data_IF_689496243229
#
_entry.id   IF_689496243229
#
_cell.length_a   1.000
_cell.length_b   1.000
_cell.length_c   1.000
_cell.angle_alpha   90.00
_cell.angle_beta   90.00
_cell.angle_gamma   90.00
#
_symmetry.space_group_name_H-M   'P 1'
#
loop_
_entity.id
_entity.type
_entity.pdbx_description
1 polymer ?
#
# COMPACT_ATOMS: atom_id res chain seq x y z
N UNK A 1 2.27 27.39 -51.81
CA UNK A 1 3.08 26.61 -51.29
C UNK A 1 3.52 25.67 -52.09
N UNK A 2 4.76 24.23 -51.54
CA UNK A 2 4.98 23.32 -52.51
C UNK A 2 4.31 22.48 -52.26
N UNK A 3 4.22 21.28 -53.59
CA UNK A 3 3.72 19.76 -52.69
C UNK A 3 4.47 19.32 -50.93
N UNK A 4 5.59 19.42 -51.25
CA UNK A 4 6.66 18.89 -50.23
C UNK A 4 6.33 19.50 -48.56
N UNK A 5 6.16 21.16 -48.75
CA UNK A 5 5.62 21.66 -47.93
C UNK A 5 4.35 21.63 -46.92
N UNK A 6 3.55 21.04 -48.34
CA UNK A 6 1.92 20.98 -47.68
C UNK A 6 2.14 19.37 -47.17
N UNK A 7 2.62 18.40 -47.85
CA UNK A 7 3.20 17.19 -46.61
C UNK A 7 3.99 17.20 -45.29
N UNK A 8 4.72 17.61 -45.39
CA UNK A 8 5.48 18.40 -43.97
C UNK A 8 4.36 18.63 -43.03
N UNK A 9 3.43 19.62 -43.66
CA UNK A 9 2.50 19.99 -42.44
C UNK A 9 1.50 19.44 -42.37
N UNK A 10 1.39 18.37 -42.88
CA UNK A 10 0.07 17.28 -42.28
C UNK A 10 0.55 16.31 -41.79
N UNK A 11 1.90 15.94 -41.74
CA UNK A 11 2.81 15.42 -40.91
C UNK A 11 3.10 15.86 -39.70
N UNK A 12 3.37 16.87 -39.78
CA UNK A 12 3.74 17.58 -38.42
C UNK A 12 2.11 17.74 -37.39
N UNK A 13 1.08 17.73 -38.19
CA UNK A 13 -0.36 18.00 -37.54
C UNK A 13 -1.01 16.82 -37.02
N UNK A 14 -0.34 15.38 -37.60
CA UNK A 14 -0.76 14.35 -37.64
C UNK A 14 0.27 13.95 -36.66
N UNK A 15 1.26 14.45 -36.33
CA UNK A 15 2.20 13.64 -35.15
C UNK A 15 1.68 14.91 -33.86
N UNK A 16 1.31 16.03 -34.23
CA UNK A 16 0.76 16.98 -32.78
C UNK A 16 -0.62 16.06 -32.17
N UNK A 17 -1.05 15.93 -33.00
CA UNK A 17 -2.85 15.53 -32.66
C UNK A 17 -2.56 13.82 -32.29
N UNK A 18 -1.58 13.22 -32.37
CA UNK A 18 -1.26 11.79 -32.08
C UNK A 18 -0.93 11.87 -30.35
N UNK A 19 0.48 12.94 -30.72
CA UNK A 19 0.77 13.45 -29.04
C UNK A 19 -0.48 14.18 -27.85
N UNK A 20 -1.14 14.88 -28.37
CA UNK A 20 -2.22 15.00 -27.88
C UNK A 20 -2.85 13.78 -27.26
N UNK A 21 -3.15 12.68 -27.93
CA UNK A 21 -4.42 12.05 -27.65
C UNK A 21 -3.69 11.16 -27.24
N UNK A 22 -2.18 11.05 -27.27
CA UNK A 22 -1.77 9.97 -26.38
C UNK A 22 -1.52 10.41 -25.13
N UNK A 23 -1.53 11.75 -24.79
CA UNK A 23 -1.20 12.16 -23.90
C UNK A 23 -2.90 12.63 -22.41
N UNK A 24 -4.22 12.41 -23.35
CA UNK A 24 -5.27 12.50 -22.97
C UNK A 24 -5.25 11.19 -22.56
N UNK A 25 -5.00 10.03 -22.99
CA UNK A 25 -5.00 8.59 -22.87
C UNK A 25 -4.43 8.01 -21.61
N UNK A 26 -3.30 8.94 -21.15
CA UNK A 26 -2.32 8.70 -20.40
C UNK A 26 -3.16 9.55 -19.29
N UNK A 27 -3.66 10.79 -18.95
CA UNK A 27 -4.32 11.48 -18.20
C UNK A 27 -5.51 10.26 -18.07
N UNK A 28 -6.08 10.18 -18.35
CA UNK A 28 -7.20 8.86 -18.28
C UNK A 28 -7.11 8.02 -17.73
N UNK A 29 -5.41 7.60 -17.88
CA UNK A 29 -5.24 6.43 -17.25
C UNK A 29 -4.79 6.52 -15.78
N UNK A 30 -4.30 7.63 -15.92
CA UNK A 30 -3.74 8.01 -14.40
C UNK A 30 -4.60 8.61 -13.49
N UNK A 31 -5.79 9.36 -13.69
CA UNK A 31 -7.03 9.90 -13.19
C UNK A 31 -7.34 7.97 -12.69
N UNK A 32 -7.56 6.90 -13.86
CA UNK A 32 -8.19 5.68 -13.26
C UNK A 32 -7.21 5.25 -12.08
N UNK A 33 -6.01 5.14 -11.86
CA UNK A 33 -5.37 4.25 -11.28
C UNK A 33 -5.31 5.01 -10.18
N UNK A 34 -5.37 6.77 -10.29
CA UNK A 34 -5.30 7.72 -8.69
C UNK A 34 -6.89 7.29 -8.11
N UNK A 35 -7.63 6.90 -8.75
CA UNK A 35 -9.03 6.65 -8.01
C UNK A 35 -9.17 5.65 -7.05
N UNK A 36 -8.29 4.33 -7.67
CA UNK A 36 -8.14 3.51 -6.78
C UNK A 36 -7.58 3.69 -5.57
N UNK A 37 -6.69 4.77 -5.73
CA UNK A 37 -6.00 5.57 -4.21
C UNK A 37 -6.54 6.36 -3.44
N UNK A 38 -7.72 7.08 -4.29
CA UNK A 38 -8.76 7.92 -2.89
C UNK A 38 -9.14 7.36 -2.50
N UNK A 39 -9.43 8.20 -1.19
CA UNK A 39 -10.27 7.96 0.35
C UNK A 39 -11.64 7.96 -0.83
N UNK A 40 -12.41 6.59 -0.32
CA UNK A 40 -14.11 6.16 -0.59
C UNK A 40 -14.62 7.92 0.23
N UNK A 41 -15.34 8.21 -0.32
CA UNK A 41 -16.95 9.17 1.09
C UNK A 41 -17.39 8.24 1.72
N UNK A 42 -17.76 6.78 1.53
CA UNK A 42 -18.36 6.04 2.55
C UNK A 42 -17.12 5.09 3.64
N UNK A 43 -17.43 5.64 4.56
CA UNK A 43 -16.59 5.80 5.58
C UNK A 43 -15.93 4.23 5.72
N UNK A 44 -17.39 3.08 5.60
CA UNK A 44 -17.17 1.35 5.57
C UNK A 44 -16.48 0.57 4.47
N UNK A 45 -16.85 1.68 3.07
CA UNK A 45 -15.97 1.32 1.93
C UNK A 45 -14.63 1.33 2.29
N UNK A 46 -14.14 2.89 2.95
CA UNK A 46 -12.16 3.11 3.09
C UNK A 46 -12.15 2.21 4.24
N UNK A 47 -12.56 1.73 4.64
CA UNK A 47 -12.10 0.92 5.88
C UNK A 47 -11.64 -0.52 5.29
N UNK A 48 -12.52 -0.86 4.20
CA UNK A 48 -12.64 -2.50 3.32
C UNK A 48 -11.22 -1.52 2.62
N UNK A 49 -11.14 -0.49 1.64
CA UNK A 49 -10.00 -0.48 0.56
C UNK A 49 -8.64 -0.11 0.97
N UNK A 50 -8.97 0.17 2.29
CA UNK A 50 -7.14 0.51 3.47
C UNK A 50 -7.09 -1.14 3.83
N UNK A 51 -7.60 -1.41 4.15
CA UNK A 51 -7.63 -2.98 4.40
C UNK A 51 -6.43 -4.02 3.17
N UNK A 52 -7.17 -3.74 2.31
CA UNK A 52 -6.79 -4.57 0.70
C UNK A 52 -6.00 -4.09 0.40
N UNK A 53 -5.57 -2.71 0.48
CA UNK A 53 -4.26 -2.05 0.34
C UNK A 53 -3.01 -2.47 0.88
N UNK A 54 -3.21 -2.90 2.58
CA UNK A 54 -2.77 -3.10 3.65
C UNK A 54 -1.84 -4.52 3.45
N UNK A 55 -2.82 -5.34 2.84
CA UNK A 55 -2.74 -6.75 2.38
C UNK A 55 -1.60 -6.58 1.16
N UNK A 56 -1.77 -6.06 0.48
CA UNK A 56 -0.47 -6.12 -1.06
C UNK A 56 0.13 -5.31 -0.54
N UNK A 57 0.71 -4.69 0.01
CA UNK A 57 1.69 -3.83 0.53
C UNK A 57 2.21 -5.04 1.11
N UNK A 58 1.89 -5.45 2.43
CA UNK A 58 2.54 -6.75 2.92
C UNK A 58 3.25 -8.19 2.16
N UNK A 59 2.27 -7.98 0.95
CA UNK A 59 3.04 -9.21 0.09
C UNK A 59 3.91 -9.01 -0.60
N UNK A 60 3.84 -7.66 -0.83
CA UNK A 60 5.31 -6.80 -1.94
C UNK A 60 6.12 -6.66 -0.86
N UNK A 61 6.37 -6.24 0.47
CA UNK A 61 6.82 -6.29 1.29
C UNK A 61 7.89 -7.46 1.50
N UNK A 62 6.85 -8.70 2.15
CA UNK A 62 7.13 -10.19 2.19
C UNK A 62 8.49 -10.56 1.14
N UNK A 63 8.08 -10.27 -0.67
CA UNK A 63 8.69 -10.66 -1.52
C UNK A 63 10.09 -9.64 -1.60
N UNK A 64 9.99 -8.49 -1.22
CA UNK A 64 10.80 -7.95 -1.36
C UNK A 64 12.39 -8.02 -0.44
N UNK A 65 11.57 -8.24 0.90
CA UNK A 65 12.51 -9.33 1.80
C UNK A 65 13.46 -10.11 1.48
N UNK A 66 13.48 -10.91 0.92
CA UNK A 66 13.51 -12.12 0.15
C UNK A 66 14.66 -11.84 -1.52
N UNK A 67 14.23 -10.76 -2.23
CA UNK A 67 15.06 -10.70 -3.18
C UNK A 67 15.82 -9.62 -3.01
N UNK A 68 16.24 -8.99 -2.46
CA UNK A 68 17.17 -8.00 -1.47
C UNK A 68 16.41 -6.32 -2.76
N UNK A 69 15.32 -6.15 -2.88
CA UNK A 69 15.19 -5.36 -3.43
C UNK A 69 14.79 -4.24 -2.33
N UNK A 70 13.49 -3.03 -3.22
CA UNK A 70 13.75 -1.76 -2.25
C UNK A 70 12.63 -1.55 -1.00
N UNK A 71 12.61 -2.59 0.23
CA UNK A 71 11.88 -2.88 1.14
C UNK A 71 11.44 -1.47 1.72
N UNK A 72 12.04 -0.75 1.79
CA UNK A 72 12.10 1.04 2.43
C UNK A 72 11.35 1.40 1.88
N UNK A 73 11.61 1.63 0.25
CA UNK A 73 10.78 2.13 -1.06
C UNK A 73 9.26 1.96 -0.67
N UNK A 74 8.86 0.53 -0.48
CA UNK A 74 6.97 -0.29 -0.28
C UNK A 74 6.93 0.25 0.77
N UNK A 75 7.67 0.37 2.18
CA UNK A 75 7.41 0.94 3.15
C UNK A 75 6.79 2.44 3.05
N UNK A 76 7.58 3.40 2.04
CA UNK A 76 6.97 4.70 2.50
C UNK A 76 6.36 5.03 1.59
N UNK A 77 5.62 3.91 1.03
CA UNK A 77 4.90 4.12 -0.51
C UNK A 77 3.85 3.40 0.40
N UNK A 78 3.60 2.50 1.25
CA UNK A 78 2.64 1.90 1.95
C UNK A 78 2.02 3.58 3.36
N UNK A 79 3.17 3.72 3.93
CA UNK A 79 2.35 5.04 4.88
C UNK A 79 2.43 6.01 4.04
N UNK A 80 3.03 6.47 2.84
CA UNK A 80 2.35 7.94 2.27
C UNK A 80 0.92 7.47 1.75
N UNK A 81 0.46 5.93 0.96
CA UNK A 81 -0.53 6.31 0.74
C UNK A 81 -1.78 6.09 1.78
N UNK A 82 -1.30 5.42 2.89
CA UNK A 82 -2.48 5.05 4.15
C UNK A 82 -2.78 6.73 4.62
N UNK A 83 -1.50 7.65 4.70
CA UNK A 83 -1.78 8.98 5.19
C UNK A 83 -2.74 9.98 4.45
N UNK A 84 -2.40 9.83 3.01
CA UNK A 84 -3.34 10.19 2.03
C UNK A 84 -5.00 10.14 1.83
N UNK A 85 -5.20 8.43 1.96
CA UNK A 85 -6.26 8.28 2.54
C UNK A 85 -7.15 8.59 4.27
N UNK A 86 -6.39 8.17 4.87
CA UNK A 86 -6.71 8.89 5.80
C UNK A 86 -7.21 10.31 6.41
N UNK A 87 -6.62 11.36 5.67
CA UNK A 87 -6.67 12.52 5.78
C UNK A 87 -6.03 13.00 6.83
N UNK A 88 -5.93 12.37 7.55
CA UNK A 88 -4.53 12.88 9.00
C UNK A 88 -3.35 12.01 8.86
N UNK A 89 -2.44 12.30 9.41
CA UNK A 89 -0.81 11.32 9.93
C UNK A 89 -1.35 10.36 10.66
N UNK A 90 -2.13 9.94 11.49
CA UNK A 90 -1.99 9.01 12.60
C UNK A 90 -3.04 7.72 12.27
N UNK A 91 -2.12 6.54 12.47
CA UNK A 91 -2.24 5.70 12.13
C UNK A 91 -3.57 4.68 12.99
N UNK A 92 -4.07 5.39 14.23
CA UNK A 92 -4.89 5.01 14.69
C UNK A 92 -6.24 5.25 14.23
N UNK A 93 -6.73 6.30 13.05
CA UNK A 93 -7.78 7.03 12.93
C UNK A 93 -8.80 5.80 12.94
N UNK A 94 -8.23 4.41 11.93
CA UNK A 94 -8.99 3.07 11.37
C UNK A 94 -9.40 2.93 12.89
N UNK A 95 -9.06 2.35 13.69
CA UNK A 95 -8.79 1.80 14.77
C UNK A 95 -10.34 2.70 15.73
N UNK A 96 -10.06 4.04 15.69
CA UNK A 96 -11.01 4.89 16.53
C UNK A 96 -12.01 4.70 15.85
N UNK A 97 -11.99 4.81 14.24
CA UNK A 97 -13.59 5.19 13.98
C UNK A 97 -14.26 3.76 14.11
N UNK A 98 -13.53 2.39 14.01
CA UNK A 98 -14.21 1.13 14.28
C UNK A 98 -14.89 0.77 16.14
N UNK A 99 -13.99 1.46 16.75
CA UNK A 99 -13.97 1.64 17.93
C UNK A 99 -15.43 2.54 18.35
N UNK A 100 -16.01 3.52 18.14
CA UNK A 100 -16.74 4.19 17.89
C UNK A 100 -18.08 3.74 17.65
N UNK A 101 -17.88 2.97 16.18
CA UNK A 101 -19.00 2.71 15.62
C UNK A 101 -19.61 1.00 16.86
N UNK A 102 -18.90 0.71 16.98
CA UNK A 102 -19.29 -0.82 17.59
C UNK A 102 -19.59 -0.02 19.31
N UNK A 103 -19.47 0.97 19.51
CA UNK A 103 -19.80 1.48 20.98
C UNK A 103 -21.09 2.14 20.89
N UNK A 104 -21.67 3.20 19.74
CA UNK A 104 -22.55 3.66 19.21
C UNK A 104 -23.75 2.03 18.58
N UNK A 105 -23.02 1.00 18.38
CA UNK A 105 -23.92 0.30 18.05
C UNK A 105 -24.57 -0.70 19.24
N UNK A 106 -23.79 -0.81 20.73
CA UNK A 106 -24.26 -1.17 21.47
C UNK A 106 -25.57 -0.38 22.55
N UNK A 107 -25.33 0.91 22.20
CA UNK A 107 -26.78 1.72 22.45
C UNK A 107 -27.98 1.52 21.78
N UNK A 108 -27.93 0.82 20.95
CA UNK A 108 -29.00 0.57 20.15
C UNK A 108 -29.24 -0.59 20.20
N UNK A 109 -28.77 -1.75 20.29
CA UNK A 109 -29.34 -3.48 20.49
C UNK A 109 -28.71 -4.06 19.45
N UNK A 110 -28.52 -5.42 20.21
CA UNK A 110 -27.53 -6.22 19.56
C UNK A 110 -27.70 -6.80 18.37
N UNK A 111 -26.82 -6.55 17.69
CA UNK A 111 -27.01 -6.75 16.22
C UNK A 111 -25.93 -7.47 15.26
N UNK A 112 -26.29 -8.40 14.40
CA UNK A 112 -25.10 -9.19 13.44
C UNK A 112 -23.57 -7.64 12.86
N UNK A 113 -24.53 -6.57 12.97
CA UNK A 113 -23.80 -5.62 12.53
C UNK A 113 -22.32 -5.45 14.16
N UNK A 114 -22.64 -5.90 15.05
CA UNK A 114 -21.62 -5.68 15.95
C UNK A 114 -20.28 -6.74 15.63
N UNK A 115 -21.00 -7.90 14.95
CA UNK A 115 -19.60 -8.98 14.51
C UNK A 115 -19.04 -8.12 13.35
N UNK A 116 -19.70 -7.74 12.71
CA UNK A 116 -18.96 -7.10 11.05
C UNK A 116 -18.30 -5.80 12.09
N UNK A 117 -18.12 -5.33 12.89
CA UNK A 117 -17.72 -4.31 13.29
C UNK A 117 -16.69 -4.47 14.06
N UNK A 118 -16.86 -5.73 14.56
CA UNK A 118 -15.99 -6.12 15.36
C UNK A 118 -14.51 -6.71 14.95
N UNK A 119 -14.84 -7.34 13.93
CA UNK A 119 -13.60 -7.36 12.61
C UNK A 119 -13.04 -6.75 11.67
N UNK A 120 -13.67 -5.86 11.93
CA UNK A 120 -13.30 -4.52 11.18
C UNK A 120 -12.04 -4.00 11.75
N UNK A 121 -12.91 -3.72 13.04
CA UNK A 121 -11.95 -3.15 14.26
C UNK A 121 -10.47 -3.73 14.38
N UNK A 122 -10.66 -5.50 14.33
CA UNK A 122 -9.95 -6.34 14.33
C UNK A 122 -8.74 -6.23 13.68
N UNK A 123 -9.29 -5.99 11.82
CA UNK A 123 -8.23 -5.88 10.73
C UNK A 123 -7.35 -4.50 10.90
N UNK A 124 -8.15 -3.58 11.32
CA UNK A 124 -7.42 -1.69 11.70
C UNK A 124 -6.65 -2.14 12.63
N UNK A 125 -6.55 -3.01 13.75
CA UNK A 125 -5.56 -3.23 14.44
C UNK A 125 -4.49 -4.40 13.73
N UNK A 126 -4.76 -5.24 13.01
CA UNK A 126 -3.63 -5.88 12.38
C UNK A 126 -2.97 -4.98 11.73
N UNK A 127 -3.61 -4.62 10.74
CA UNK A 127 -2.62 -3.57 9.52
C UNK A 127 -2.15 -2.86 10.30
N UNK A 128 -2.34 -2.02 11.18
CA UNK A 128 -1.36 -1.39 12.36
C UNK A 128 -0.33 -1.68 12.49
N UNK A 129 -0.34 -3.11 13.39
CA UNK A 129 0.49 -4.03 14.05
C UNK A 129 1.11 -4.76 13.06
N UNK A 130 1.30 -5.36 11.86
CA UNK A 130 1.66 -5.71 10.62
C UNK A 130 2.96 -4.51 10.15
N UNK A 131 2.07 -3.08 9.88
CA UNK A 131 2.77 -1.95 10.00
C UNK A 131 4.16 -1.78 10.42
N UNK A 132 3.82 -1.82 11.81
CA UNK A 132 4.93 -1.70 12.98
C UNK A 132 5.96 -2.49 12.99
N UNK A 133 5.43 -3.76 12.25
CA UNK A 133 6.29 -5.13 12.67
C UNK A 133 7.40 -5.13 11.47
N UNK A 134 6.87 -4.54 10.38
CA UNK A 134 8.12 -4.28 8.75
C UNK A 134 8.75 -2.90 9.24
N UNK A 135 8.85 -2.05 10.21
CA UNK A 135 9.09 -1.08 10.39
C UNK A 135 10.24 -1.59 11.04
N UNK A 136 10.30 -2.37 12.53
CA UNK A 136 10.95 -3.19 12.91
C UNK A 136 11.64 -3.98 12.30
N UNK A 137 11.20 -4.58 11.19
CA UNK A 137 12.18 -5.27 10.58
C UNK A 137 12.93 -4.58 9.84
N UNK A 138 12.47 -3.38 9.19
CA UNK A 138 13.70 -2.70 8.20
C UNK A 138 14.80 -2.05 9.01
N UNK A 139 14.77 -1.60 10.25
CA UNK A 139 14.94 -1.13 11.27
C UNK A 139 16.48 -2.91 11.83
N UNK A 140 16.00 -3.76 11.94
CA UNK A 140 16.80 -5.00 12.33
C UNK A 140 17.57 -5.32 11.39
N UNK A 141 17.06 -5.00 10.04
CA UNK A 141 18.46 -5.50 8.84
C UNK A 141 19.28 -4.20 8.50
N UNK A 142 19.08 -3.21 8.35
CA UNK A 142 19.99 -1.82 8.65
C UNK A 142 20.54 -1.74 9.52
N UNK A 143 20.76 -2.41 10.48
CA UNK A 143 21.47 -2.27 11.42
C UNK A 143 22.83 -2.97 11.76
N UNK A 144 23.61 -2.01 11.52
CA UNK A 144 25.28 -3.46 11.63
C UNK A 144 26.12 -3.01 13.00
N UNK A 145 24.83 -2.44 14.05
CA UNK A 145 25.45 -1.86 15.01
C UNK A 145 24.27 -2.24 16.33
N UNK A 146 23.05 -3.06 15.89
CA UNK A 146 21.88 -2.86 16.96
C UNK A 146 22.13 -4.71 17.64
N UNK A 147 22.41 -4.25 18.76
CA UNK A 147 22.47 -5.88 19.72
C UNK A 147 21.12 -6.39 19.62
N UNK A 148 21.51 -7.93 19.94
CA UNK A 148 20.28 -8.86 19.81
C UNK A 148 19.35 -8.74 20.55
N UNK A 149 19.87 -7.97 21.90
CA UNK A 149 18.88 -7.31 23.10
C UNK A 149 17.82 -6.47 22.88
N UNK A 150 18.33 -5.48 22.08
CA UNK A 150 18.01 -4.27 21.43
C UNK A 150 16.95 -4.70 20.30
N UNK A 151 17.07 -5.61 19.50
CA UNK A 151 15.92 -6.20 18.53
C UNK A 151 14.96 -6.88 19.26
N UNK A 152 15.50 -7.72 19.93
CA UNK A 152 14.51 -8.14 20.51
C UNK A 152 13.56 -7.33 21.91
N UNK A 153 14.07 -6.04 22.25
CA UNK A 153 12.88 -4.88 22.62
C UNK A 153 11.67 -4.37 22.03
N UNK A 154 12.22 -4.04 20.66
CA UNK A 154 11.80 -3.37 19.71
C UNK A 154 10.55 -4.82 19.17
N UNK A 155 10.74 -5.59 18.95
CA UNK A 155 9.65 -6.40 18.88
C UNK A 155 9.11 -7.13 19.74
N UNK A 156 9.10 -6.92 21.30
CA UNK A 156 8.93 -7.06 22.61
C UNK A 156 7.45 -6.07 22.40
N UNK A 157 8.13 -4.73 22.59
CA UNK A 157 7.64 -3.40 22.38
C UNK A 157 5.89 -3.84 21.06
N UNK A 158 6.73 -4.10 19.50
CA UNK A 158 5.35 -4.10 18.91
C UNK A 158 3.99 -5.09 18.82
N UNK A 159 4.80 -6.54 19.76
CA UNK A 159 3.75 -7.51 19.87
C UNK A 159 2.90 -7.48 21.59
N UNK A 160 3.76 -6.03 22.61
CA UNK A 160 3.06 -5.97 23.49
C UNK A 160 1.53 -5.16 22.96
N UNK A 161 2.02 -4.15 22.15
CA UNK A 161 1.45 -2.67 21.61
C UNK A 161 0.07 -3.34 20.96
N UNK A 162 0.18 -4.40 20.23
CA UNK A 162 -1.09 -5.07 19.19
C UNK A 162 -1.49 -5.86 20.21
N UNK A 163 -1.15 -6.98 21.39
CA UNK A 163 -2.18 -7.39 22.54
C UNK A 163 -2.50 -6.23 23.46
N UNK A 164 -2.79 -5.10 23.55
CA UNK A 164 -2.81 -4.02 24.13
C UNK A 164 -4.24 -3.19 23.33
N UNK A 165 -4.08 -3.05 21.88
CA UNK A 165 -5.24 -2.74 20.88
C UNK A 165 -6.24 -3.85 20.73
N UNK A 166 -5.91 -5.19 20.68
CA UNK A 166 -6.52 -6.20 20.87
C UNK A 166 -7.45 -6.20 21.94
N UNK A 167 -6.86 -6.26 23.25
CA UNK A 167 -7.52 -6.39 24.31
C UNK A 167 -8.88 -5.22 24.52
N UNK A 168 -8.65 -3.73 24.08
CA UNK A 168 -9.48 -2.86 23.86
C UNK A 168 -10.95 -3.45 23.19
N UNK A 169 -10.55 -4.07 21.79
CA UNK A 169 -11.49 -4.34 21.25
C UNK A 169 -12.77 -5.59 22.19
N UNK A 170 -11.59 -6.53 22.46
CA UNK A 170 -12.10 -7.64 23.45
C UNK A 170 -12.90 -7.45 24.64
N UNK A 171 -12.85 -5.99 25.04
CA UNK A 171 -13.12 -5.41 26.42
C UNK A 171 -14.77 -4.99 26.24
N UNK A 172 -14.90 -4.76 25.03
CA UNK A 172 -15.93 -3.51 24.55
C UNK A 172 -16.72 -4.71 23.95
N UNK A 173 -16.32 -5.74 23.56
CA UNK A 173 -17.45 -7.03 22.43
C UNK A 173 -18.25 -7.90 23.56
N UNK A 174 -19.21 -8.00 23.26
CA UNK A 174 -20.28 -9.28 24.33
C UNK A 174 -19.34 -10.84 24.15
N UNK A 175 -19.38 -11.22 25.33
CA UNK A 175 -18.77 -12.40 25.88
C UNK A 175 -18.34 -13.82 25.05
N UNK A 176 -20.42 -13.86 23.81
CA UNK A 176 -20.04 -15.07 22.89
C UNK A 176 -19.31 -14.52 21.79
N UNK A 177 -18.52 -13.01 21.56
CA UNK A 177 -17.61 -13.41 20.44
C UNK A 177 -16.14 -13.62 20.96
N UNK A 178 -15.68 -13.59 22.43
CA UNK A 178 -14.27 -14.02 22.66
C UNK A 178 -13.72 -15.10 22.05
N UNK A 179 -13.96 -16.34 22.05
CA UNK A 179 -13.99 -17.20 21.71
C UNK A 179 -13.44 -17.31 19.94
N UNK A 180 -14.08 -16.38 18.92
CA UNK A 180 -14.03 -16.29 17.71
C UNK A 180 -13.37 -14.86 17.87
N UNK A 181 -12.84 -14.08 17.78
CA UNK A 181 -11.80 -13.14 18.07
C UNK A 181 -10.76 -13.22 18.42
N UNK A 182 -10.43 -14.70 19.48
CA UNK A 182 -9.05 -15.15 20.16
C UNK A 182 -8.78 -15.81 18.63
N UNK A 183 -9.70 -16.61 18.26
CA UNK A 183 -8.94 -17.16 17.28
C UNK A 183 -8.45 -16.51 15.92
N UNK A 184 -9.27 -15.75 15.51
CA UNK A 184 -9.20 -14.44 14.16
C UNK A 184 -8.15 -13.96 15.12
N UNK A 185 -7.94 -13.41 15.65
CA UNK A 185 -6.14 -12.68 16.03
C UNK A 185 -5.30 -13.45 16.52
N UNK A 186 -5.23 -14.69 16.82
CA UNK A 186 -4.17 -16.05 16.52
C UNK A 186 -4.07 -16.16 15.18
N UNK A 187 -4.80 -16.16 14.14
CA UNK A 187 -4.77 -16.52 12.94
C UNK A 187 -3.78 -15.45 12.09
N UNK A 188 -4.38 -14.02 12.16
CA UNK A 188 -4.17 -12.88 11.51
C UNK A 188 -2.14 -12.85 11.50
N UNK A 189 -2.21 -12.90 13.11
CA UNK A 189 -1.13 -13.04 13.65
C UNK A 189 0.08 -13.91 13.08
N UNK A 190 -0.75 -15.28 12.71
CA UNK A 190 0.24 -15.81 11.93
C UNK A 190 0.05 -16.10 10.52
N UNK A 191 -0.33 -15.35 10.14
CA UNK A 191 -0.68 -15.00 8.46
C UNK A 191 -0.09 -13.97 8.19
N UNK A 192 -0.05 -12.77 8.92
CA UNK A 192 0.48 -11.67 8.09
C UNK A 192 1.98 -11.10 8.86
N UNK A 193 2.30 -12.13 9.38
CA UNK A 193 4.01 -12.04 10.04
C UNK A 193 4.68 -12.02 8.71
N UNK A 194 5.64 -10.65 8.10
CA UNK A 194 6.70 -10.58 7.03
C UNK A 194 7.44 -11.65 6.76
N UNK A 195 7.26 -12.10 5.55
CA UNK A 195 8.15 -13.10 5.00
C UNK A 195 8.25 -14.74 5.94
N UNK A 196 7.88 -14.91 6.71
CA UNK A 196 7.49 -15.93 7.90
C UNK A 196 6.20 -16.81 7.13
N UNK A 197 6.25 -17.87 6.99
CA UNK A 197 5.38 -19.10 6.76
C UNK A 197 4.53 -19.14 8.02
N UNK A 198 2.95 -18.82 7.85
CA UNK A 198 2.24 -19.37 8.91
C UNK A 198 2.43 -20.53 9.78
N UNK A 199 2.60 -21.60 8.81
CA UNK A 199 2.70 -23.16 9.84
C UNK A 199 4.01 -23.01 10.72
N UNK A 200 5.11 -22.08 10.47
CA UNK A 200 6.30 -22.06 11.63
C UNK A 200 5.94 -21.03 12.33
N UNK A 201 5.10 -20.62 12.05
CA UNK A 201 3.84 -19.36 13.45
C UNK A 201 2.81 -19.96 14.04
N UNK A 202 2.86 -21.65 14.20
CA UNK A 202 1.88 -22.11 14.98
C UNK A 202 2.09 -22.96 15.80
N UNK A 203 1.87 -22.63 16.90
CA UNK A 203 1.16 -21.42 18.09
C UNK A 203 1.83 -20.71 17.26
N UNK A 204 1.70 -19.21 17.87
CA UNK A 204 2.03 -18.07 17.63
C UNK A 204 2.99 -17.53 18.45
N UNK A 205 4.17 -17.53 18.22
CA UNK A 205 5.42 -17.53 18.75
C UNK A 205 5.58 -16.40 19.88
N UNK A 206 6.90 -15.93 20.74
CA UNK A 206 6.93 -14.94 21.33
C UNK A 206 8.27 -14.29 20.89
N UNK A 207 8.66 -13.14 21.47
CA UNK A 207 9.70 -12.32 20.89
C UNK A 207 10.71 -12.85 20.91
N UNK A 208 11.47 -14.52 21.46
CA UNK A 208 12.71 -14.52 21.47
C UNK A 208 12.93 -15.28 20.30
N UNK A 209 11.59 -16.63 19.95
CA UNK A 209 11.45 -17.17 19.39
C UNK A 209 10.79 -16.52 17.62
N UNK A 210 10.19 -15.68 17.43
CA UNK A 210 10.33 -14.40 16.48
C UNK A 210 11.32 -14.65 15.89
N UNK A 211 12.27 -13.95 16.84
CA UNK A 211 13.87 -13.80 16.72
C UNK A 211 14.58 -14.45 15.53
N UNK A 212 14.54 -15.67 16.51
CA UNK A 212 15.47 -16.50 16.02
C UNK A 212 14.73 -17.46 14.84
N UNK A 213 13.32 -17.14 14.49
CA UNK A 213 12.64 -17.42 12.56
C UNK A 213 12.89 -16.50 11.67
N UNK A 214 13.15 -15.46 12.60
CA UNK A 214 13.87 -14.26 11.36
C UNK A 214 15.43 -14.57 11.44
N UNK A 215 16.28 -15.10 12.10
CA UNK A 215 17.43 -14.99 12.18
C UNK A 215 17.45 -16.47 11.13
N UNK A 216 16.82 -17.41 11.30
CA UNK A 216 16.83 -18.30 9.84
C UNK A 216 16.22 -18.52 8.65
N UNK A 217 15.71 -17.45 8.78
CA UNK A 217 14.95 -17.24 7.51
C UNK A 217 15.39 -16.12 6.73
N UNK A 218 15.96 -15.05 7.51
CA UNK A 218 16.85 -14.12 6.77
C UNK A 218 18.33 -14.01 6.35
N UNK A 219 18.90 -14.32 7.30
CA UNK A 219 20.35 -14.50 8.11
C UNK A 219 20.74 -16.12 7.86
N UNK A 220 20.25 -17.62 7.62
CA UNK A 220 20.79 -18.45 8.23
C UNK A 220 20.54 -18.99 6.56
N UNK A 221 21.34 -20.04 6.25
CA UNK A 221 21.80 -20.97 4.92
C UNK A 221 20.72 -21.98 4.81
N UNK A 222 19.88 -22.37 5.31
CA UNK A 222 19.19 -23.74 5.41
C UNK A 222 17.57 -23.94 5.37
N UNK A 223 16.91 -22.77 5.89
CA UNK A 223 15.63 -23.16 5.54
C UNK A 223 14.46 -22.46 4.75
N UNK A 224 14.48 -22.86 3.48
CA UNK A 224 13.70 -22.60 2.53
C UNK A 224 12.34 -22.91 3.02
N UNK A 225 11.90 -23.93 4.27
CA UNK A 225 10.71 -24.14 4.61
C UNK A 225 9.94 -23.33 5.23
N UNK A 226 10.64 -22.41 6.09
CA UNK A 226 9.74 -21.49 6.94
C UNK A 226 9.88 -20.08 5.77
N UNK A 227 10.40 -19.66 4.92
CA UNK A 227 10.60 -18.90 3.85
C UNK A 227 9.02 -18.81 3.34
N UNK A 228 8.17 -17.85 3.36
CA UNK A 228 6.73 -17.52 3.19
C UNK A 228 6.96 -17.22 1.51
N UNK A 229 6.32 -18.16 0.56
CA UNK A 229 6.36 -18.53 -0.61
C UNK A 229 4.90 -16.83 -1.33
N UNK A 230 6.05 -15.90 -1.76
CA UNK A 230 4.83 -14.81 -2.51
C UNK A 230 4.85 -15.33 -3.75
N UNK A 231 4.18 -15.07 -4.65
CA UNK A 231 3.77 -15.65 -6.14
C UNK A 231 4.61 -13.89 -6.49
N UNK A 232 5.29 -14.75 -7.61
CA UNK A 232 6.26 -13.28 -8.51
C UNK A 232 4.67 -12.48 -9.37
N UNK A 233 3.88 -13.05 -9.77
CA UNK A 233 2.75 -11.87 -10.36
C UNK A 233 2.29 -10.56 -9.06
N UNK A 234 2.25 -10.76 -8.21
CA UNK A 234 2.19 -9.38 -7.30
C UNK A 234 3.10 -8.50 -7.83
N UNK A 235 4.07 -8.45 -8.18
CA UNK A 235 5.25 -7.67 -8.53
C UNK A 235 5.23 -6.78 -9.67
N UNK A 236 4.31 -7.17 -10.89
CA UNK A 236 4.23 -6.67 -11.99
C UNK A 236 3.87 -4.76 -12.16
N UNK A 237 3.38 -3.98 -11.10
CA UNK A 237 3.06 -3.27 -11.05
C UNK A 237 3.29 -2.69 -9.70
N UNK A 238 4.77 -1.61 -9.69
CA UNK A 238 5.03 -0.85 -8.88
C UNK A 238 4.53 0.78 -9.41
N UNK A 239 3.26 0.79 -8.95
CA UNK A 239 1.99 1.91 -8.98
C UNK A 239 2.56 3.29 -8.82
N UNK A 240 3.86 3.29 -7.88
CA UNK A 240 4.08 4.46 -7.69
C UNK A 240 5.06 4.81 -8.69
N UNK A 241 6.41 3.75 -9.26
CA UNK A 241 6.86 4.36 -10.53
C UNK A 241 6.44 4.75 -11.73
N UNK A 242 5.35 3.33 -11.86
CA UNK A 242 4.46 3.84 -12.65
C UNK A 242 3.57 5.04 -12.56
N UNK A 243 3.34 5.65 -11.73
CA UNK A 243 2.38 6.98 -11.94
C UNK A 243 3.63 7.91 -12.46
N UNK A 244 5.04 8.39 -11.42
CA UNK A 244 5.97 8.93 -11.93
C UNK A 244 6.33 9.06 -13.54
N UNK A 245 6.46 7.75 -14.03
CA UNK A 245 6.86 7.48 -15.57
C UNK A 245 5.66 8.25 -16.43
N UNK A 246 4.55 7.51 -15.73
CA UNK A 246 3.04 8.39 -16.18
C UNK A 246 3.30 9.60 -16.26
N UNK A 247 3.06 10.13 -15.15
CA UNK A 247 2.71 11.92 -15.10
C UNK A 247 4.12 12.45 -15.80
N UNK A 248 5.18 12.27 -15.98
CA UNK A 248 6.57 12.32 -16.64
C UNK A 248 6.17 12.19 -18.34
N UNK A 249 5.85 11.33 -17.95
CA UNK A 249 5.41 11.20 -20.01
C UNK A 249 4.64 11.64 -20.51
N UNK A 250 3.79 11.81 -19.40
CA UNK A 250 2.24 12.79 -19.93
C UNK A 250 2.70 14.45 -19.98
N UNK A 251 3.31 15.03 -19.09
CA UNK A 251 4.03 15.95 -19.16
C UNK A 251 4.84 16.70 -20.81
N UNK A 252 5.43 15.86 -21.06
CA UNK A 252 6.24 15.80 -21.97
C UNK A 252 5.61 15.52 -23.14
N UNK A 253 4.88 15.01 -23.54
CA UNK A 253 3.85 14.68 -24.28
C UNK A 253 2.70 15.74 -24.78
N UNK A 254 2.41 16.52 -24.20
CA UNK A 254 1.48 17.69 -24.07
C UNK A 254 2.40 18.84 -24.07
N UNK A 255 3.50 18.67 -23.58
CA UNK A 255 4.57 20.10 -24.12
C UNK A 255 4.49 20.01 -25.43
N UNK A 256 5.63 19.08 -25.73
CA UNK A 256 5.71 18.46 -27.62
C UNK A 256 4.68 18.67 -28.08
N UNK A 257 3.69 18.20 -28.00
CA UNK A 257 2.33 18.16 -28.80
C UNK A 257 1.92 20.39 -28.46
N UNK A 258 1.47 21.01 -27.79
CA UNK A 258 1.40 22.32 -27.95
C UNK A 258 2.76 23.05 -28.43
N UNK A 259 4.33 22.56 -28.27
CA UNK A 259 5.38 23.30 -29.15
C UNK A 259 5.08 23.00 -30.73
N UNK A 260 4.89 22.08 -31.00
CA UNK A 260 4.47 21.39 -32.59
C UNK A 260 3.36 22.46 -33.09
N UNK A 261 2.33 22.54 -32.26
CA UNK A 261 1.28 23.40 -32.73
C UNK A 261 1.30 24.57 -32.77
N UNK A 262 2.15 25.43 -31.57
CA UNK A 262 2.55 26.60 -31.70
C UNK A 262 3.39 27.23 -33.20
N UNK A 263 4.37 25.77 -33.51
CA UNK A 263 5.26 25.91 -34.33
C UNK A 263 4.23 25.99 -35.94
N UNK A 264 3.54 25.12 -35.97
CA UNK A 264 2.54 25.16 -37.01
C UNK A 264 1.69 25.77 -37.23
N UNK A 265 1.32 26.28 -36.12
CA UNK A 265 0.53 28.26 -36.30
C UNK A 265 1.32 29.53 -36.76
N UNK A 266 2.39 29.48 -35.98
CA UNK A 266 3.53 30.56 -36.16
C UNK A 266 4.00 30.51 -37.85
N UNK A 267 3.92 28.83 -38.55
CA UNK A 267 4.19 29.11 -39.75
C UNK A 267 3.64 29.55 -40.52
N UNK A 268 2.25 29.28 -40.71
CA UNK A 268 1.07 29.32 -41.26
C UNK A 268 0.49 31.44 -41.00
N UNK A 269 0.86 31.78 -39.90
CA UNK A 269 0.79 32.79 -39.99
C UNK A 269 1.87 33.84 -40.68
N UNK A 270 3.05 33.41 -40.72
CA UNK A 270 3.95 33.82 -41.09
C UNK A 270 3.89 33.80 -43.18
N UNK A 271 3.31 33.04 -44.18
CA UNK A 271 2.93 32.39 -44.97
C UNK A 271 1.70 33.70 -45.24
N UNK A 272 0.74 33.58 -44.23
CA UNK A 272 -0.26 34.95 -44.83
C UNK A 272 0.15 36.10 -44.82
N UNK A 273 1.20 36.35 -44.54
CA UNK A 273 1.50 37.54 -44.00
C UNK A 273 2.26 38.33 -45.22
N UNK A 274 3.02 37.23 -45.51
CA UNK A 274 3.84 37.35 -47.27
C UNK A 274 2.91 37.15 -48.37
N UNK A 275 1.38 37.27 -48.58
CA UNK A 275 0.79 37.17 -49.43
C UNK A 275 0.40 38.65 -49.70
#
# INVERSE_FOLDING_TARGET
>A
MSAATRITLYCLNAIATILMLCGAVFYVREVLTMTDYVRPADEFEYLQKASEIDEEFSDKFSYELFHGGKIRHIQNTQIGLQKSMAKNSDLDERILLTVDWIKSEQEGSVSSKIENLTFMALEAIGSKWTQELQQSLIVYLESEHVTRIEKLRIFNHVLSDGELAYGIVKNLVPGYLHDQIAQWWSNYKASHVPGINETCLQPFPDSYRLLDLYDDVLVGNNTEKCRKKVPEQIYHYDVYQEHLWWTYGKAAMLFLGALCFALIALFCCRFDSNL
#
